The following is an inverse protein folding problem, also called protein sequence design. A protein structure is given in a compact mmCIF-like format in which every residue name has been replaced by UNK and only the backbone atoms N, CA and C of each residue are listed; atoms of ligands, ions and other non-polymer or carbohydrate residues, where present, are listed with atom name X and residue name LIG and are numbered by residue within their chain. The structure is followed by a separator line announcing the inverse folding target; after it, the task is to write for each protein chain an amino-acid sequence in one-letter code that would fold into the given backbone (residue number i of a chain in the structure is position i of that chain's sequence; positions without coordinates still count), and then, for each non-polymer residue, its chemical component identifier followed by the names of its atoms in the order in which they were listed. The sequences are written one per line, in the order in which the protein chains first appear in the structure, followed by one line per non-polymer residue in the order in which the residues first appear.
data_IF_414812164158
#
_entry.id   IF_414812164158
#
_cell.length_a   1.000
_cell.length_b   1.000
_cell.length_c   1.000
_cell.angle_alpha   90.00
_cell.angle_beta   90.00
_cell.angle_gamma   90.00
#
_symmetry.space_group_name_H-M   'P 1'
#
loop_
_entity.id
_entity.type
_entity.pdbx_description
1 polymer ?
#
# COMPACT_ATOMS: atom_id res chain seq x y z
N UNK A 1 -4.96 31.91 13.44
CA UNK A 1 -3.91 32.37 13.43
C UNK A 1 -3.17 32.28 12.09
N UNK A 2 -2.45 31.55 11.64
CA UNK A 2 -1.93 31.44 10.23
C UNK A 2 -3.16 31.80 8.93
N UNK A 3 -4.11 31.39 9.10
CA UNK A 3 -4.80 31.44 8.23
C UNK A 3 -5.53 33.14 8.26
N UNK A 4 -5.74 33.51 9.15
CA UNK A 4 -6.12 35.21 9.49
C UNK A 4 -4.42 36.24 9.07
N UNK A 5 -3.00 35.51 9.61
CA UNK A 5 -2.25 36.16 9.24
C UNK A 5 -1.85 36.05 7.72
N UNK A 6 -2.30 35.11 7.30
CA UNK A 6 -1.68 34.92 5.73
C UNK A 6 -0.73 34.91 5.48
N UNK A 7 0.51 34.51 6.23
CA UNK A 7 1.61 33.87 5.86
C UNK A 7 2.09 32.85 7.37
N UNK A 8 3.11 31.94 6.76
CA UNK A 8 3.54 31.40 7.89
C UNK A 8 4.97 32.12 8.82
N UNK A 9 5.81 32.55 8.02
CA UNK A 9 6.63 33.77 8.79
C UNK A 9 6.20 34.66 9.16
N UNK A 10 5.47 34.76 9.99
CA UNK A 10 5.21 35.46 11.40
C UNK A 10 5.25 35.39 12.36
N UNK A 11 6.05 36.40 13.72
CA UNK A 11 6.21 36.20 14.85
C UNK A 11 5.49 36.43 16.07
N UNK A 12 4.49 35.49 16.33
CA UNK A 12 2.66 35.65 16.69
C UNK A 12 3.28 36.85 17.87
N UNK A 13 4.21 36.64 18.79
CA UNK A 13 4.83 37.09 20.13
C UNK A 13 5.04 38.69 20.42
N UNK A 14 5.50 39.16 18.86
CA UNK A 14 5.82 40.50 18.81
C UNK A 14 5.10 41.06 17.45
N UNK A 15 4.75 40.96 16.93
CA UNK A 15 3.82 41.02 15.64
C UNK A 15 2.03 40.71 15.57
N UNK A 16 1.43 41.68 15.54
CA UNK A 16 -0.22 41.63 15.36
C UNK A 16 -0.66 40.61 14.02
N UNK A 17 -1.63 40.55 14.74
CA UNK A 17 -2.89 39.28 13.95
C UNK A 17 -2.82 41.15 12.49
N UNK A 18 -3.27 41.56 13.13
CA UNK A 18 -4.29 42.64 12.16
C UNK A 18 -4.43 43.84 13.02
N UNK A 19 -5.27 44.81 12.22
CA UNK A 19 -5.67 45.55 12.89
C UNK A 19 -7.41 45.51 13.61
N UNK A 20 -7.97 46.33 14.32
CA UNK A 20 -8.48 45.94 14.81
C UNK A 20 -10.06 47.06 14.21
N UNK A 21 -11.43 46.90 14.64
CA UNK A 21 -11.87 47.76 13.94
C UNK A 21 -12.16 49.31 13.94
N UNK A 22 -11.41 49.57 15.84
CA UNK A 22 -11.02 50.96 16.24
C UNK A 22 -9.22 51.53 15.20
N UNK A 23 -8.79 50.47 14.19
CA UNK A 23 -7.43 50.53 14.38
C UNK A 23 -6.31 50.18 15.53
N UNK A 24 -6.51 49.52 15.95
CA UNK A 24 -5.76 49.35 17.08
C UNK A 24 -5.03 47.73 16.87
N UNK A 25 -3.57 47.63 17.09
CA UNK A 25 -3.20 46.39 16.68
C UNK A 25 -3.84 45.40 17.40
N UNK A 26 -4.44 44.36 16.91
CA UNK A 26 -4.36 42.77 17.55
C UNK A 26 -3.46 41.59 17.57
N UNK A 27 -3.17 41.15 18.82
CA UNK A 27 -1.68 40.47 19.02
C UNK A 27 -3.14 38.80 19.04
N UNK A 28 -2.05 38.27 18.89
CA UNK A 28 -2.52 36.46 18.90
C UNK A 28 -3.11 36.52 20.34
N UNK A 29 -2.73 36.59 21.45
CA UNK A 29 -2.46 36.87 22.50
C UNK A 29 -3.85 37.05 23.26
N UNK A 30 -4.63 38.34 22.53
CA UNK A 30 -5.68 39.40 22.61
C UNK A 30 -6.62 38.57 22.29
N UNK A 31 -6.56 37.90 21.38
CA UNK A 31 -7.97 36.63 20.59
C UNK A 31 -7.64 35.38 21.46
N UNK A 32 -6.88 34.69 21.96
CA UNK A 32 -6.75 33.62 21.87
C UNK A 32 -7.24 32.94 23.11
N UNK A 33 -8.15 31.96 23.29
CA UNK A 33 -8.93 31.76 24.45
C UNK A 33 -8.02 30.88 25.67
N UNK A 34 -8.59 31.90 27.16
CA UNK A 34 -8.17 30.71 28.29
C UNK A 34 -8.58 29.24 28.40
N UNK A 35 -7.81 28.35 28.76
CA UNK A 35 -8.43 27.24 29.42
C UNK A 35 -9.34 27.21 29.82
N UNK A 36 -9.86 28.10 30.56
CA UNK A 36 -10.83 28.48 32.14
C UNK A 36 -11.86 28.99 30.70
N UNK A 37 -12.10 29.76 29.89
CA UNK A 37 -12.99 30.40 28.81
C UNK A 37 -13.26 28.71 28.12
N UNK A 38 -12.78 27.92 27.59
CA UNK A 38 -12.55 27.17 26.90
C UNK A 38 -13.58 25.52 27.91
N UNK A 39 -13.01 25.85 29.09
CA UNK A 39 -13.67 24.48 29.77
C UNK A 39 -15.27 25.25 30.09
N UNK A 40 -15.60 26.08 30.36
CA UNK A 40 -16.89 26.90 30.10
C UNK A 40 -17.96 26.58 28.94
N UNK A 41 -17.20 26.89 27.73
CA UNK A 41 -17.81 26.78 26.73
C UNK A 41 -17.88 25.22 26.07
N UNK A 42 -17.67 24.31 26.72
CA UNK A 42 -17.76 23.20 26.46
C UNK A 42 -19.04 22.50 27.55
N UNK A 43 -18.42 22.65 28.67
CA UNK A 43 -19.69 22.31 29.74
C UNK A 43 -21.13 23.16 29.25
N UNK A 44 -21.04 24.20 28.98
CA UNK A 44 -22.24 24.47 28.32
C UNK A 44 -22.97 24.15 27.49
N UNK A 45 -21.84 23.64 26.05
CA UNK A 45 -22.56 22.91 25.03
C UNK A 45 -22.14 21.74 24.64
N UNK A 46 -21.55 20.82 25.23
CA UNK A 46 -21.25 19.17 25.08
C UNK A 46 -22.24 19.09 26.24
N UNK A 47 -23.78 17.90 25.87
CA UNK A 47 -24.44 17.24 26.71
C UNK A 47 -24.66 16.23 26.36
N UNK A 48 -24.91 15.21 27.38
CA UNK A 48 -25.66 13.76 26.98
C UNK A 48 -26.40 13.85 25.97
N UNK A 49 -27.31 15.16 26.00
CA UNK A 49 -28.97 14.63 25.01
C UNK A 49 -28.40 15.34 23.88
N UNK A 50 -27.22 15.64 23.17
CA UNK A 50 -26.78 16.25 22.36
C UNK A 50 -26.15 14.79 21.82
N UNK A 51 -25.23 14.08 22.39
CA UNK A 51 -25.17 12.56 22.27
C UNK A 51 -25.98 11.74 21.54
N UNK A 52 -27.46 11.64 22.59
CA UNK A 52 -28.13 10.91 22.86
C UNK A 52 -28.77 11.41 21.45
N UNK A 53 -29.57 12.24 21.28
CA UNK A 53 -29.72 13.19 19.81
C UNK A 53 -29.59 12.70 18.88
N UNK A 54 -28.14 12.99 18.41
CA UNK A 54 -27.12 13.04 17.32
C UNK A 54 -27.20 10.78 16.97
N UNK A 55 -26.94 10.14 18.09
CA UNK A 55 -26.96 8.63 18.08
C UNK A 55 -28.56 8.25 17.58
N UNK A 56 -29.44 8.67 17.70
CA UNK A 56 -30.88 8.29 17.35
C UNK A 56 -31.19 8.02 16.42
N UNK A 57 -30.31 9.25 15.49
CA UNK A 57 -30.66 8.85 14.07
C UNK A 57 -29.48 8.48 13.40
N UNK A 58 -28.08 8.58 13.61
CA UNK A 58 -26.99 8.13 12.74
C UNK A 58 -26.86 7.29 11.38
N UNK A 59 -27.95 6.77 11.51
CA UNK A 59 -28.09 5.56 10.15
C UNK A 59 -29.61 5.98 9.52
N UNK A 60 -29.82 7.18 9.62
CA UNK A 60 -31.39 7.31 8.88
C UNK A 60 -31.47 7.49 7.79
N UNK A 61 -30.16 8.34 7.34
CA UNK A 61 -29.30 8.98 5.88
C UNK A 61 -30.44 10.06 5.66
N UNK A 62 -29.92 10.46 4.39
CA UNK A 62 -31.34 11.13 3.37
C UNK A 62 -31.98 10.20 2.91
N UNK A 63 -32.83 11.06 2.39
CA UNK A 63 -33.73 10.23 1.16
C UNK A 63 -33.04 9.78 0.44
N UNK A 64 -32.12 10.06 -0.15
CA UNK A 64 -31.07 9.45 -1.27
C UNK A 64 -30.83 7.88 -0.43
N UNK A 65 -30.15 8.05 0.49
CA UNK A 65 -29.91 6.61 1.22
C UNK A 65 -30.82 5.81 1.44
N UNK A 66 -31.77 6.54 2.37
CA UNK A 66 -33.04 5.62 2.34
C UNK A 66 -34.03 4.94 0.99
N UNK A 67 -34.01 5.11 -0.01
CA UNK A 67 -34.20 4.85 -1.51
C UNK A 67 -32.84 4.80 -2.32
N UNK A 68 -31.72 4.10 -1.69
CA UNK A 68 -31.02 3.28 -3.05
C UNK A 68 -32.19 2.05 -3.19
N UNK A 69 -31.93 1.20 -4.32
CA UNK A 69 -32.48 -0.12 -4.52
C UNK A 69 -31.15 -0.77 -3.43
N UNK A 70 -31.86 -2.11 -2.76
CA UNK A 70 -31.11 -2.94 -2.02
C UNK A 70 -31.40 -4.53 -2.80
N UNK A 71 -30.73 -5.29 -3.60
CA UNK A 71 -30.81 -6.58 -3.89
C UNK A 71 -30.97 -7.91 -2.61
N UNK A 72 -32.15 -8.49 -2.67
CA UNK A 72 -32.20 -9.38 -1.89
C UNK A 72 -31.50 -10.45 -1.68
N UNK A 73 -30.54 -10.38 -2.32
CA UNK A 73 -29.69 -12.08 -2.62
C UNK A 73 -28.47 -11.75 -1.49
N UNK A 74 -28.17 -13.13 -1.21
CA UNK A 74 -26.96 -13.34 0.05
C UNK A 74 -25.75 -13.40 -0.81
N UNK A 75 -25.79 -13.47 -1.93
CA UNK A 75 -24.20 -13.31 -2.64
C UNK A 75 -24.55 -12.40 -3.65
N UNK A 76 -23.04 -11.54 -3.54
CA UNK A 76 -23.33 -10.02 -4.19
C UNK A 76 -23.20 -10.37 -5.66
N UNK A 77 -24.14 -9.61 -6.31
CA UNK A 77 -24.31 -9.88 -7.62
C UNK A 77 -23.37 -9.21 -8.85
N UNK A 78 -22.54 -9.39 -9.13
CA UNK A 78 -21.06 -8.96 -10.26
C UNK A 78 -21.77 -8.28 -11.00
N UNK A 79 -21.40 -7.03 -11.74
CA UNK A 79 -21.99 -6.41 -12.79
C UNK A 79 -20.42 -6.46 -13.97
N UNK A 80 -20.34 -7.26 -14.64
CA UNK A 80 -19.14 -7.26 -15.53
C UNK A 80 -18.43 -5.92 -16.21
N UNK A 81 -19.33 -5.00 -16.53
CA UNK A 81 -19.43 -3.42 -16.80
C UNK A 81 -19.00 -2.68 -15.73
N UNK A 82 -18.82 -2.79 -14.34
CA UNK A 82 -18.65 -2.03 -13.36
C UNK A 82 -17.57 -1.56 -13.60
N UNK A 83 -17.06 -0.13 -13.43
CA UNK A 83 -15.72 0.28 -13.32
C UNK A 83 -15.13 0.79 -11.97
N UNK A 84 -16.59 0.11 -11.00
CA UNK A 84 -16.07 0.51 -9.17
C UNK A 84 -15.68 -0.53 -8.55
N UNK A 85 -16.91 -1.94 -8.77
CA UNK A 85 -16.61 -2.76 -7.93
C UNK A 85 -16.87 -3.97 -8.88
N UNK A 86 -15.08 -4.77 -8.76
CA UNK A 86 -15.27 -6.23 -9.25
C UNK A 86 -14.70 -7.04 -8.48
N UNK A 87 -15.15 -8.21 -9.07
CA UNK A 87 -14.50 -9.47 -7.86
C UNK A 87 -12.98 -9.37 -7.85
N UNK A 88 -12.61 -9.54 -7.14
CA UNK A 88 -10.82 -9.89 -7.15
C UNK A 88 -10.42 -11.16 -6.86
N UNK A 89 -9.45 -11.84 -7.82
CA UNK A 89 -9.21 -13.31 -7.76
C UNK A 89 -8.00 -13.16 -6.43
N UNK A 90 -8.55 -13.08 -5.24
CA UNK A 90 -7.79 -13.14 -4.49
C UNK A 90 -7.87 -14.96 -3.58
N UNK A 91 -9.03 -15.63 -3.87
CA UNK A 91 -9.44 -16.96 -3.45
C UNK A 91 -9.12 -17.44 -5.06
N UNK A 92 -8.40 -17.12 -6.04
CA UNK A 92 -8.52 -18.35 -7.01
C UNK A 92 -7.30 -19.20 -6.82
N UNK A 93 -8.14 -20.51 -7.10
CA UNK A 93 -6.91 -21.91 -6.63
C UNK A 93 -6.87 -22.05 -5.47
N UNK A 94 -7.89 -21.35 -4.28
CA UNK A 94 -7.68 -21.95 -2.76
C UNK A 94 -8.91 -23.41 -2.77
N UNK A 95 -8.22 -23.97 -2.15
CA UNK A 95 -8.96 -25.09 -1.45
C UNK A 95 -8.95 -25.22 -0.01
N UNK A 96 -9.45 -26.66 0.42
CA UNK A 96 -9.33 -27.14 1.87
C UNK A 96 -8.27 -27.05 2.42
N UNK A 97 -6.97 -27.69 1.68
CA UNK A 97 -5.70 -28.06 1.76
C UNK A 97 -5.12 -27.06 1.05
N UNK A 98 -4.14 -26.35 2.22
CA UNK A 98 -3.09 -24.95 1.62
C UNK A 98 -2.18 -26.25 0.56
N UNK A 99 -1.63 -24.82 0.01
CA UNK A 99 -0.54 -25.42 -1.31
C UNK A 99 0.48 -25.50 -0.44
N UNK A 100 1.76 -26.28 -0.63
CA UNK A 100 2.59 -26.36 0.34
C UNK A 100 3.59 -25.12 0.11
N UNK A 101 4.14 -24.45 0.99
CA UNK A 101 5.72 -22.85 1.07
C UNK A 101 6.15 -23.59 -0.31
N UNK A 102 7.02 -22.95 -0.89
CA UNK A 102 8.27 -23.48 -1.78
C UNK A 102 9.13 -22.23 -1.57
N UNK A 103 10.42 -22.98 -2.23
CA UNK A 103 11.08 -21.81 -2.36
C UNK A 103 11.13 -20.54 -3.44
N UNK A 104 11.65 -20.05 -4.22
CA UNK A 104 11.50 -19.31 -4.76
C UNK A 104 12.87 -19.17 -5.32
N UNK A 105 13.15 -19.57 -6.70
CA UNK A 105 14.16 -19.63 -7.41
C UNK A 105 14.32 -18.52 -8.47
N UNK A 106 15.65 -17.63 -9.39
CA UNK A 106 15.41 -16.88 -10.19
C UNK A 106 14.60 -15.89 -9.63
N UNK A 107 13.65 -15.43 -9.11
CA UNK A 107 12.99 -14.21 -9.00
C UNK A 107 14.13 -13.00 -9.41
N UNK A 108 13.40 -12.16 -10.10
CA UNK A 108 13.78 -10.78 -10.98
C UNK A 108 13.30 -9.53 -9.65
N UNK A 109 14.16 -8.76 -9.90
CA UNK A 109 13.67 -7.31 -9.22
C UNK A 109 13.15 -6.65 -10.14
N UNK A 110 11.51 -6.46 -9.51
CA UNK A 110 10.68 -5.47 -9.97
C UNK A 110 10.82 -4.35 -9.99
N UNK A 111 11.31 -3.84 -8.84
CA UNK A 111 10.85 -2.36 -7.58
C UNK A 111 12.22 -2.40 -6.49
N UNK A 112 13.49 -1.81 -7.07
CA UNK A 112 14.11 -1.32 -5.48
C UNK A 112 13.80 0.30 -5.73
N UNK A 113 13.62 0.09 -4.12
CA UNK A 113 12.54 1.43 -3.87
C UNK A 113 13.13 1.71 -2.77
N UNK A 114 13.85 3.36 -2.85
CA UNK A 114 14.40 4.32 -1.60
C UNK A 114 14.06 4.25 -0.14
N UNK A 115 15.02 4.36 0.45
CA UNK A 115 14.61 4.65 2.24
C UNK A 115 12.79 6.02 2.12
N UNK A 116 12.75 5.58 3.58
CA UNK A 116 10.86 6.14 3.76
C UNK A 116 10.05 6.04 2.14
N UNK A 117 10.24 5.11 1.74
CA UNK A 117 8.81 4.61 0.66
C UNK A 117 7.78 4.40 1.38
N UNK A 118 7.25 5.34 1.49
CA UNK A 118 5.49 5.00 1.62
C UNK A 118 4.67 4.35 1.11
N UNK A 119 3.75 3.80 2.07
CA UNK A 119 2.11 3.12 1.64
C UNK A 119 1.71 3.92 0.56
N UNK A 120 1.69 5.41 0.23
CA UNK A 120 1.31 6.20 -0.97
C UNK A 120 1.79 6.20 -2.39
N UNK A 121 3.34 5.72 -2.23
CA UNK A 121 4.21 5.31 -3.00
C UNK A 121 3.60 4.41 -3.79
N UNK A 122 3.39 3.21 -2.83
CA UNK A 122 3.21 1.64 -3.23
C UNK A 122 1.68 1.56 -4.16
N UNK A 123 0.43 1.91 -3.22
CA UNK A 123 -0.72 2.39 -3.58
C UNK A 123 -1.03 3.34 -3.61
N UNK A 124 -1.15 4.74 -4.41
CA UNK A 124 -2.01 6.04 -4.18
C UNK A 124 -2.64 6.13 -4.47
N UNK A 125 -3.74 6.83 -3.49
CA UNK A 125 -5.05 7.43 -3.21
C UNK A 125 -5.63 8.42 -4.46
N UNK A 126 -4.35 9.14 -4.77
CA UNK A 126 -5.05 10.20 -6.00
C UNK A 126 -5.23 10.10 -7.06
N UNK A 127 -5.62 11.23 -7.77
CA UNK A 127 -5.72 11.56 -9.22
C UNK A 127 -5.02 10.37 -10.08
N UNK A 128 -5.85 9.84 -11.28
CA UNK A 128 -5.33 8.94 -12.15
C UNK A 128 -5.27 9.72 -13.14
N UNK A 129 -3.73 9.97 -14.13
CA UNK A 129 -3.93 10.31 -15.21
C UNK A 129 -4.40 9.34 -16.14
N UNK A 130 -4.34 10.16 -17.26
CA UNK A 130 -4.69 9.70 -18.59
C UNK A 130 -3.97 8.69 -18.98
N UNK A 131 -2.70 9.23 -19.28
CA UNK A 131 -1.72 8.50 -19.68
C UNK A 131 -0.74 7.64 -19.15
N UNK A 132 -1.11 6.84 -18.55
CA UNK A 132 -1.24 5.56 -17.47
C UNK A 132 -1.91 4.69 -17.69
N UNK A 133 -1.41 3.32 -17.33
CA UNK A 133 -2.41 1.85 -17.64
C UNK A 133 -3.44 2.32 -17.11
N UNK A 134 -3.54 2.64 -15.82
CA UNK A 134 -5.51 2.46 -15.31
C UNK A 134 -5.89 3.85 -15.85
N UNK A 135 -5.48 4.63 -16.31
CA UNK A 135 -6.09 5.79 -16.96
C UNK A 135 -6.50 5.34 -18.57
N UNK A 136 -5.81 4.56 -19.27
CA UNK A 136 -6.33 4.03 -20.30
C UNK A 136 -6.70 2.55 -20.28
N UNK A 137 -7.26 1.67 -18.94
CA UNK A 137 -7.88 0.92 -18.81
C UNK A 137 -9.46 1.59 -19.20
N UNK A 138 -9.64 3.11 -18.03
CA UNK A 138 -10.85 3.61 -17.76
C UNK A 138 -11.23 4.16 -19.08
N UNK A 139 -10.38 4.72 -20.18
CA UNK A 139 -10.83 4.83 -21.14
C UNK A 139 -11.43 3.84 -22.56
N UNK A 140 -10.49 2.93 -22.29
CA UNK A 140 -11.33 1.58 -23.38
C UNK A 140 -12.41 1.24 -22.94
N UNK A 141 -12.68 1.45 -21.75
CA UNK A 141 -14.42 1.05 -20.94
C UNK A 141 -14.98 2.53 -21.09
N UNK A 142 -14.98 3.29 -21.78
CA UNK A 142 -16.03 4.74 -22.44
C UNK A 142 -15.91 5.50 -21.04
N UNK A 143 -15.01 5.53 -19.90
CA UNK A 143 -14.76 6.62 -19.17
C UNK A 143 -14.19 7.75 -19.30
N UNK A 144 -15.09 9.08 -19.58
CA UNK A 144 -14.15 10.34 -19.67
C UNK A 144 -13.23 10.77 -18.71
N UNK A 145 -12.21 11.46 -19.15
CA UNK A 145 -10.90 11.74 -17.81
C UNK A 145 -11.68 12.37 -16.07
N UNK A 146 -12.84 13.60 -16.67
CA UNK A 146 -13.19 14.21 -15.50
C UNK A 146 -14.13 13.00 -14.95
N UNK A 147 -14.35 12.31 -15.08
CA UNK A 147 -15.26 11.00 -14.29
C UNK A 147 -14.24 9.95 -13.97
N UNK A 148 -13.04 9.69 -14.38
CA UNK A 148 -12.14 8.86 -13.34
C UNK A 148 -11.65 8.58 -11.85
N UNK A 149 -12.36 9.71 -11.69
CA UNK A 149 -12.22 10.02 -10.24
C UNK A 149 -10.66 9.51 -9.55
N UNK A 150 -10.54 9.63 -8.43
CA UNK A 150 -9.23 9.34 -7.66
C UNK A 150 -9.48 7.48 -7.17
N UNK A 151 -7.89 7.01 -7.15
CA UNK A 151 -7.55 5.93 -6.92
C UNK A 151 -8.07 5.70 -5.45
N UNK A 152 -8.27 6.52 -5.06
CA UNK A 152 -9.47 5.81 -3.27
C UNK A 152 -10.36 5.47 -4.06
N UNK A 153 -11.21 5.70 -4.78
CA UNK A 153 -12.91 5.72 -4.74
C UNK A 153 -12.95 4.59 -5.86
N UNK A 154 -11.79 4.01 -6.64
CA UNK A 154 -11.61 2.84 -7.09
C UNK A 154 -10.85 1.62 -6.42
N UNK A 155 -11.33 1.92 -5.36
CA UNK A 155 -10.69 0.84 -4.14
C UNK A 155 -11.32 -0.65 -4.37
N UNK A 156 -12.18 -0.92 -5.03
CA UNK A 156 -13.29 -1.98 -5.37
C UNK A 156 -12.93 -2.83 -6.69
N UNK A 157 -12.32 -1.69 -7.33
CA UNK A 157 -12.18 -2.38 -8.80
C UNK A 157 -10.28 -3.03 -8.63
N UNK A 158 -9.89 -4.21 -8.45
CA UNK A 158 -8.64 -4.81 -8.41
C UNK A 158 -8.06 -4.60 -10.27
N UNK A 159 -8.76 -4.38 -10.99
CA UNK A 159 -8.29 -3.82 -12.11
C UNK A 159 -7.60 -2.68 -12.36
N UNK A 160 -8.26 -2.13 -11.69
CA UNK A 160 -7.42 -0.23 -11.33
C UNK A 160 -6.41 -0.32 -10.81
N UNK A 161 -6.82 -1.17 -9.44
CA UNK A 161 -5.62 -0.71 -8.39
C UNK A 161 -4.09 -1.12 -8.57
N UNK A 162 -4.17 -3.00 -9.34
CA UNK A 162 -3.22 -3.25 -9.67
C UNK A 162 -2.30 -2.79 -10.91
N UNK A 163 -3.08 -1.63 -11.86
CA UNK A 163 -2.27 -0.59 -12.82
C UNK A 163 -1.97 -0.30 -11.82
N UNK A 164 -2.35 0.79 -10.91
CA UNK A 164 -2.21 1.79 -10.09
C UNK A 164 -0.68 1.83 -9.08
N UNK A 165 -0.43 0.28 -9.02
CA UNK A 165 0.67 0.04 -7.50
C UNK A 165 2.03 -0.05 -8.60
N UNK A 166 2.72 0.95 -7.49
CA UNK A 166 4.00 1.83 -7.46
C UNK A 166 3.39 2.92 -8.42
N UNK A 167 2.47 3.18 -9.07
CA UNK A 167 1.92 4.14 -9.71
C UNK A 167 2.11 5.40 -9.38
N UNK A 168 2.45 6.17 -8.42
CA UNK A 168 2.81 7.60 -7.62
C UNK A 168 3.75 8.27 -8.50
N UNK A 169 3.13 9.29 -8.82
CA UNK A 169 3.61 10.27 -9.26
C UNK A 169 4.92 10.68 -9.39
N UNK A 170 5.05 10.88 -7.62
CA UNK A 170 6.74 10.81 -7.20
C UNK A 170 7.47 9.52 -6.74
N UNK A 171 6.70 8.72 -7.10
CA UNK A 171 7.38 7.38 -6.71
C UNK A 171 8.95 7.18 -7.58
N UNK A 172 10.13 6.93 -7.45
CA UNK A 172 11.18 7.44 -7.74
C UNK A 172 11.82 5.71 -7.97
N UNK A 173 11.94 4.72 -8.99
CA UNK A 173 12.80 3.45 -8.82
C UNK A 173 14.20 3.67 -9.05
N UNK A 174 15.16 2.96 -8.27
CA UNK A 174 16.29 2.82 -8.45
C UNK A 174 16.36 2.31 -9.78
N UNK A 175 15.75 1.18 -10.42
CA UNK A 175 15.85 0.66 -11.31
C UNK A 175 15.40 1.56 -12.66
N UNK A 176 14.83 2.45 -13.14
CA UNK A 176 14.66 3.30 -13.78
C UNK A 176 15.22 5.03 -13.32
N UNK A 177 16.34 5.29 -13.59
CA UNK A 177 16.74 6.10 -13.03
C UNK A 177 16.96 7.58 -14.11
N UNK A 178 16.33 8.77 -13.39
CA UNK A 178 15.47 9.46 -14.45
C UNK A 178 14.37 9.85 -14.44
N UNK A 179 13.43 8.99 -14.04
CA UNK A 179 12.11 9.05 -14.49
C UNK A 179 11.48 9.38 -12.83
N UNK A 180 10.42 9.95 -12.82
CA UNK A 180 9.12 9.91 -11.98
C UNK A 180 7.83 9.11 -12.59
N UNK A 181 7.08 8.44 -11.03
CA UNK A 181 5.97 8.53 -11.91
C UNK A 181 5.27 6.59 -12.00
N UNK A 182 6.19 5.57 -11.02
CA UNK A 182 5.70 4.28 -11.76
C UNK A 182 5.99 3.65 -12.46
N UNK A 183 7.58 3.87 -13.29
CA UNK A 183 8.28 3.31 -14.08
C UNK A 183 9.72 1.92 -13.39
N UNK A 184 9.70 1.43 -14.41
CA UNK A 184 10.88 0.57 -14.28
C UNK A 184 11.50 -0.12 -15.36
N UNK A 185 12.52 -0.59 -15.01
CA UNK A 185 13.60 -1.40 -16.41
C UNK A 185 12.87 -2.97 -16.26
N UNK A 186 12.62 -3.38 -17.46
CA UNK A 186 12.18 -4.79 -17.62
C UNK A 186 13.45 -5.09 -18.10
N UNK A 187 14.28 -6.07 -17.18
CA UNK A 187 15.83 -6.40 -17.32
C UNK A 187 15.71 -7.15 -18.93
N UNK A 188 15.13 -8.28 -18.67
CA UNK A 188 15.69 -8.59 -20.03
C UNK A 188 15.53 -7.96 -21.60
N UNK A 189 14.35 -6.96 -21.46
CA UNK A 189 14.56 -6.60 -22.76
C UNK A 189 15.49 -4.82 -22.61
N UNK A 190 16.08 -4.35 -21.47
CA UNK A 190 16.27 -2.92 -21.53
C UNK A 190 15.20 -2.04 -21.12
N UNK A 191 14.11 -2.33 -21.42
CA UNK A 191 13.09 -0.98 -21.72
C UNK A 191 12.33 -0.67 -20.41
N UNK A 192 12.31 0.75 -20.33
CA UNK A 192 11.77 1.27 -19.17
C UNK A 192 10.55 1.32 -19.43
N UNK A 193 9.34 1.08 -18.80
CA UNK A 193 8.04 0.92 -18.86
C UNK A 193 7.17 1.27 -17.66
N UNK A 194 6.25 1.32 -17.34
CA UNK A 194 5.72 1.09 -16.62
C UNK A 194 5.40 -0.25 -15.49
N UNK A 195 5.36 0.02 -14.19
CA UNK A 195 5.58 -1.27 -13.33
C UNK A 195 4.45 -2.27 -13.65
N UNK A 196 3.33 -1.92 -13.88
CA UNK A 196 2.40 -2.82 -13.97
C UNK A 196 2.69 -3.80 -15.59
N UNK A 197 3.51 -2.87 -16.93
CA UNK A 197 3.64 -3.54 -18.10
C UNK A 197 4.42 -4.52 -17.73
N UNK A 198 5.63 -4.28 -17.07
CA UNK A 198 6.61 -4.96 -16.65
C UNK A 198 6.40 -7.07 -15.88
N UNK A 199 5.58 -6.11 -14.91
CA UNK A 199 4.74 -7.61 -14.61
C UNK A 199 4.33 -8.38 -15.24
N UNK A 200 3.19 -7.72 -16.30
CA UNK A 200 2.63 -8.78 -17.05
C UNK A 200 4.06 -9.44 -17.80
N UNK A 201 4.81 -8.96 -18.39
CA UNK A 201 6.11 -9.51 -19.47
C UNK A 201 6.64 -10.55 -18.23
N UNK A 202 6.98 -10.20 -17.11
CA UNK A 202 7.41 -11.21 -16.33
C UNK A 202 6.31 -12.59 -16.25
N UNK A 203 4.96 -12.10 -15.80
CA UNK A 203 4.21 -13.20 -15.87
C UNK A 203 4.08 -14.14 -16.91
N UNK A 204 4.05 -13.38 -18.41
CA UNK A 204 3.92 -14.75 -19.15
C UNK A 204 5.32 -15.55 -19.69
N UNK A 205 6.65 -15.00 -18.54
CA UNK A 205 7.97 -15.89 -18.72
C UNK A 205 7.83 -16.85 -17.84
N UNK A 206 6.72 -16.71 -16.50
CA UNK A 206 7.04 -17.25 -15.95
C UNK A 206 7.94 -17.06 -14.42
N UNK A 207 8.23 -15.88 -14.34
CA UNK A 207 9.18 -15.33 -13.46
C UNK A 207 8.78 -14.93 -12.65
N UNK A 208 9.30 -15.19 -11.29
CA UNK A 208 8.95 -14.62 -10.05
C UNK A 208 9.47 -13.20 -9.79
N UNK A 209 8.64 -12.34 -9.00
CA UNK A 209 9.01 -11.36 -8.92
C UNK A 209 9.87 -10.89 -7.28
N UNK A 210 10.42 -10.07 -6.81
CA UNK A 210 10.98 -9.92 -5.60
C UNK A 210 10.55 -7.93 -5.43
N UNK A 211 10.37 -7.63 -4.54
CA UNK A 211 10.55 -6.21 -4.71
C UNK A 211 11.88 -5.93 -3.40
N UNK A 212 13.09 -4.91 -3.67
CA UNK A 212 13.98 -4.27 -3.25
C UNK A 212 14.17 -2.78 -2.25
N UNK A 213 13.79 -3.32 -0.96
CA UNK A 213 13.34 -1.89 -0.46
C UNK A 213 14.43 -1.20 0.70
N UNK A 214 14.89 0.14 0.68
CA UNK A 214 15.53 0.92 1.66
C UNK A 214 15.11 0.91 3.55
N UNK A 215 15.67 1.71 4.06
CA UNK A 215 14.99 1.51 5.47
C UNK A 215 13.23 2.12 5.45
N UNK A 216 12.91 1.78 6.65
CA UNK A 216 11.41 2.13 6.64
C UNK A 216 10.62 1.81 5.76
N UNK A 217 10.50 0.64 4.84
CA UNK A 217 10.02 0.37 3.57
C UNK A 217 7.93 0.20 3.82
N UNK A 218 7.16 1.03 3.11
CA UNK A 218 6.07 0.98 3.67
C UNK A 218 5.43 1.79 4.90
N UNK A 219 6.39 2.75 5.26
CA UNK A 219 5.75 4.16 5.94
C UNK A 219 4.49 4.67 6.05
N UNK A 220 3.67 5.69 6.70
CA UNK A 220 2.76 5.88 6.79
C UNK A 220 0.93 5.33 6.83
N UNK A 221 0.26 5.74 6.16
CA UNK A 221 -0.92 4.99 6.65
C UNK A 221 -1.24 3.75 6.09
N UNK A 222 -2.18 3.04 7.09
CA UNK A 222 -2.47 1.23 6.84
C UNK A 222 -3.15 1.21 5.49
N UNK A 223 -2.80 0.90 4.29
CA UNK A 223 -3.37 0.73 2.96
C UNK A 223 -3.27 -0.68 2.73
N UNK A 224 -4.53 -1.53 2.68
CA UNK A 224 -4.50 -3.22 2.32
C UNK A 224 -3.77 -3.09 1.09
N UNK A 225 -4.33 -1.93 -0.33
CA UNK A 225 -4.08 -2.16 -1.29
C UNK A 225 -2.33 -2.08 -1.98
N UNK A 226 -1.44 -1.27 -0.97
CA UNK A 226 -0.09 -1.41 -0.71
C UNK A 226 0.27 -3.50 -1.06
N UNK A 227 -0.28 -4.03 0.40
CA UNK A 227 -0.01 -5.69 -0.17
C UNK A 227 -0.82 -6.57 -1.09
N UNK A 228 -2.31 -5.77 -1.07
CA UNK A 228 -2.65 -6.89 -2.49
C UNK A 228 -2.27 -6.54 -3.90
N UNK A 229 -1.92 -5.10 -4.21
CA UNK A 229 -1.49 -4.74 -5.38
C UNK A 229 0.02 -5.36 -5.82
N UNK A 230 0.84 -5.56 -4.46
CA UNK A 230 1.97 -6.00 -4.50
C UNK A 230 1.88 -7.35 -5.37
N UNK A 231 1.03 -8.47 -4.23
CA UNK A 231 0.73 -9.93 -4.53
C UNK A 231 0.32 -10.15 -5.93
N UNK A 232 -0.46 -8.94 -6.28
CA UNK A 232 -1.46 -9.20 -7.69
C UNK A 232 -0.39 -8.87 -8.72
N UNK A 233 0.30 -7.98 -8.54
CA UNK A 233 1.47 -7.84 -9.62
C UNK A 233 2.94 -8.99 -9.47
N UNK A 234 2.61 -10.18 -8.92
CA UNK A 234 3.35 -11.41 -8.84
C UNK A 234 4.63 -11.45 -8.08
N UNK A 235 4.52 -10.81 -7.27
CA UNK A 235 5.62 -10.43 -6.15
C UNK A 235 5.73 -11.37 -5.21
N UNK A 236 6.64 -12.17 -5.08
CA UNK A 236 6.71 -13.27 -3.89
C UNK A 236 7.76 -12.86 -2.47
N UNK A 237 8.20 -11.76 -2.90
CA UNK A 237 9.68 -11.23 -1.42
C UNK A 237 9.17 -10.06 -1.80
N UNK A 238 9.53 -9.31 -0.26
CA UNK A 238 10.06 -8.15 -0.25
C UNK A 238 10.97 -7.85 0.45
N UNK A 239 12.27 -7.61 -0.42
CA UNK A 239 13.84 -7.73 0.58
C UNK A 239 13.79 -6.70 1.05
N UNK A 240 14.01 -5.59 2.40
CA UNK A 240 13.89 -4.77 2.55
C UNK A 240 15.44 -4.36 3.63
N UNK A 241 16.03 -3.38 3.94
CA UNK A 241 16.87 -2.49 4.93
C UNK A 241 15.65 -2.73 6.68
N UNK A 242 14.72 -2.26 6.93
CA UNK A 242 13.68 -2.56 7.21
C UNK A 242 12.20 -2.34 7.07
N UNK A 243 11.31 -3.02 7.16
CA UNK A 243 9.81 -3.10 7.48
C UNK A 243 9.11 -2.06 8.21
N UNK A 244 7.87 -1.37 7.93
CA UNK A 244 7.04 -0.83 8.34
C UNK A 244 6.26 -1.87 9.14
N UNK A 245 5.72 -1.82 10.49
CA UNK A 245 5.11 -2.60 11.03
C UNK A 245 3.86 -3.11 10.32
N UNK A 246 2.85 -2.17 10.25
CA UNK A 246 1.67 -2.11 9.88
C UNK A 246 1.95 -3.05 8.32
N UNK A 247 2.48 -2.40 7.17
CA UNK A 247 2.95 -2.84 5.77
C UNK A 247 3.89 -4.15 6.14
N UNK A 248 4.67 -4.19 6.89
CA UNK A 248 4.63 -5.92 6.99
C UNK A 248 3.63 -6.75 7.15
N UNK A 249 3.07 -6.72 8.14
CA UNK A 249 1.55 -7.32 8.71
C UNK A 249 0.63 -7.67 7.41
N UNK A 250 0.39 -6.78 6.78
CA UNK A 250 -0.44 -6.51 5.76
C UNK A 250 0.28 -7.33 4.13
N UNK A 251 1.57 -7.36 4.01
CA UNK A 251 2.40 -8.40 2.96
C UNK A 251 2.50 -10.29 3.73
N UNK A 252 2.24 -10.35 4.71
CA UNK A 252 1.66 -11.47 5.22
C UNK A 252 0.72 -11.82 5.25
N UNK A 253 -0.07 -10.83 5.27
CA UNK A 253 -2.00 -11.12 5.05
C UNK A 253 -2.16 -11.54 3.66
N UNK A 254 -1.10 -10.98 3.00
CA UNK A 254 -1.23 -11.52 1.27
C UNK A 254 -0.17 -12.77 0.62
N UNK A 255 0.29 -13.17 1.32
CA UNK A 255 0.82 -14.45 1.40
C UNK A 255 2.29 -13.84 0.88
N UNK A 256 2.74 -12.76 0.96
CA UNK A 256 4.17 -12.14 0.27
C UNK A 256 4.78 -12.10 1.34
N UNK A 257 6.04 -12.68 1.20
CA UNK A 257 7.12 -13.21 2.21
C UNK A 257 8.12 -11.87 2.79
N UNK A 258 7.94 -11.17 3.72
CA UNK A 258 8.76 -10.10 4.05
C UNK A 258 10.12 -10.23 4.43
N UNK A 259 11.27 -9.93 3.83
CA UNK A 259 12.60 -10.30 4.15
C UNK A 259 13.00 -9.14 4.81
N UNK A 260 14.49 -9.02 5.64
CA UNK A 260 15.00 -8.23 5.82
C UNK A 260 16.58 -8.51 5.49
N UNK A 261 17.20 -7.54 5.28
CA UNK A 261 18.81 -7.88 5.09
C UNK A 261 19.76 -7.61 6.77
N UNK A 262 20.54 -8.71 6.75
CA UNK A 262 21.37 -8.25 7.62
C UNK A 262 21.35 -7.07 8.36
N UNK A 263 21.88 -6.79 9.73
CA UNK A 263 22.09 -5.69 9.71
C UNK A 263 23.64 -5.12 9.41
N UNK A 264 23.68 -3.62 9.13
CA UNK A 264 24.56 -3.12 8.14
C UNK A 264 25.01 -4.05 6.77
N UNK A 265 24.12 -4.82 6.25
CA UNK A 265 24.07 -5.13 4.92
C UNK A 265 22.91 -4.21 4.25
N UNK A 266 23.04 -3.42 2.97
CA UNK A 266 22.24 -2.75 2.16
C UNK A 266 22.17 -2.89 0.76
N UNK A 267 21.24 -2.74 -0.05
CA UNK A 267 20.98 -2.57 -1.47
C UNK A 267 22.48 -2.07 -1.53
N UNK A 268 22.89 -0.77 -1.42
CA UNK A 268 24.25 -0.17 -1.60
C UNK A 268 25.09 -0.94 -1.16
N UNK A 269 25.23 -1.65 -0.25
CA UNK A 269 26.73 -2.02 0.34
C UNK A 269 26.66 -3.67 -0.87
N UNK A 270 25.50 -4.24 -1.43
CA UNK A 270 25.69 -5.17 -2.13
C UNK A 270 25.98 -4.65 -3.62
N UNK A 271 26.01 -3.51 -3.87
CA UNK A 271 25.85 -3.09 -5.58
C UNK A 271 25.65 -3.77 -6.26
N UNK A 272 23.74 -3.53 -5.58
CA UNK A 272 22.55 -4.21 -6.47
C UNK A 272 22.37 -3.13 -7.51
N UNK A 273 21.80 -3.59 -8.32
CA UNK A 273 21.58 -2.38 -9.78
C UNK A 273 20.26 -3.03 -10.16
N UNK A 274 19.58 -3.63 -9.55
CA UNK A 274 18.53 -4.67 -10.35
C UNK A 274 18.10 -5.72 -11.02
N UNK A 275 19.76 -6.09 -11.82
CA UNK A 275 20.26 -6.81 -12.59
C UNK A 275 20.25 -8.31 -12.75
N UNK A 276 19.88 -8.51 -11.27
CA UNK A 276 20.52 -9.85 -10.30
C UNK A 276 19.21 -10.34 -10.43
N UNK A 277 19.66 -12.12 -10.37
CA UNK A 277 18.53 -12.74 -10.17
C UNK A 277 18.60 -13.29 -8.59
N UNK A 278 17.17 -13.55 -7.95
CA UNK A 278 17.29 -13.87 -6.15
C UNK A 278 16.84 -15.30 -6.27
N UNK A 279 17.73 -16.03 -5.55
CA UNK A 279 17.12 -17.71 -5.04
C UNK A 279 16.85 -17.34 -3.52
N UNK A 280 15.65 -17.45 -3.31
CA UNK A 280 15.33 -17.10 -1.95
C UNK A 280 15.08 -19.09 -1.29
N UNK A 281 15.94 -19.86 -0.57
CA UNK A 281 15.69 -21.40 -0.10
C UNK A 281 15.54 -21.49 1.17
N UNK A 282 15.08 -22.47 1.77
CA UNK A 282 14.46 -23.03 2.86
C UNK A 282 13.23 -22.58 3.45
N UNK A 283 12.11 -22.41 2.39
CA UNK A 283 10.89 -21.97 2.34
C UNK A 283 9.92 -23.47 2.30
N UNK A 284 10.39 -24.10 2.09
CA UNK A 284 9.99 -25.54 1.90
C UNK A 284 9.47 -26.49 3.00
N UNK A 285 10.51 -26.27 4.19
CA UNK A 285 10.61 -26.57 6.03
C UNK A 285 9.69 -25.99 6.29
N UNK A 286 10.06 -26.71 7.86
CA UNK A 286 9.21 -25.74 8.93
C UNK A 286 9.76 -24.25 8.99
N UNK A 287 8.28 -24.05 8.93
CA UNK A 287 9.02 -22.26 9.06
C UNK A 287 8.34 -21.97 10.33
N UNK A 288 9.52 -21.15 10.90
CA UNK A 288 9.70 -20.64 12.27
C UNK A 288 9.66 -19.36 12.50
N UNK A 289 9.15 -18.71 13.31
CA UNK A 289 9.25 -17.01 13.56
C UNK A 289 10.49 -16.24 13.60
N UNK A 290 10.67 -15.78 12.89
CA UNK A 290 12.26 -14.78 12.38
C UNK A 290 13.04 -15.80 11.92
N UNK A 291 12.90 -16.71 11.58
CA UNK A 291 13.82 -18.03 10.99
C UNK A 291 14.84 -17.41 10.22
N UNK A 292 16.11 -17.36 10.09
CA UNK A 292 17.03 -17.35 9.04
C UNK A 292 16.68 -18.04 7.49
N UNK A 293 16.86 -16.89 6.18
CA UNK A 293 16.51 -17.71 5.05
C UNK A 293 17.15 -17.41 4.32
N UNK A 294 18.01 -18.43 3.66
CA UNK A 294 19.30 -18.40 2.80
C UNK A 294 18.72 -17.92 1.30
N UNK A 295 19.35 -17.21 0.78
CA UNK A 295 19.21 -16.38 -0.72
C UNK A 295 20.58 -15.96 -1.20
N UNK A 296 21.08 -16.28 -2.38
CA UNK A 296 22.19 -16.59 -2.97
C UNK A 296 21.09 -15.69 -4.21
N UNK A 297 22.28 -14.66 -4.48
CA UNK A 297 22.30 -13.58 -5.13
C UNK A 297 22.68 -13.56 -6.79
N UNK A 298 22.62 -13.62 -7.73
CA UNK A 298 23.50 -13.63 -8.65
C UNK A 298 23.45 -12.54 -9.59
N UNK A 299 24.65 -12.24 -9.91
CA UNK A 299 25.13 -11.27 -10.81
C UNK A 299 24.48 -11.16 -12.78
N UNK A 300 24.29 -9.97 -13.32
CA UNK A 300 24.72 -10.25 -14.96
C UNK A 300 26.02 -11.46 -15.24
N UNK A 301 27.39 -11.27 -14.56
CA UNK A 301 28.06 -11.40 -15.10
C UNK A 301 28.37 -13.31 -14.63
N UNK A 302 27.26 -13.58 -14.03
CA UNK A 302 27.66 -14.71 -13.28
C UNK A 302 27.89 -15.07 -12.02
N UNK A 303 28.77 -13.69 -11.50
CA UNK A 303 28.98 -13.84 -9.93
C UNK A 303 28.22 -14.38 -9.14
N UNK A 304 28.21 -14.69 -7.64
CA UNK A 304 27.10 -14.92 -7.31
C UNK A 304 27.63 -14.50 -5.45
N UNK A 305 26.76 -14.13 -4.80
CA UNK A 305 27.04 -14.13 -3.27
C UNK A 305 25.81 -14.47 -2.34
N UNK A 306 26.09 -15.16 -1.42
CA UNK A 306 25.28 -16.06 -0.62
C UNK A 306 25.39 -14.74 0.52
N UNK A 307 24.06 -14.81 0.97
CA UNK A 307 23.31 -13.63 2.47
C UNK A 307 22.60 -14.67 3.10
N UNK A 308 21.98 -14.17 3.82
CA UNK A 308 21.49 -15.11 5.28
C UNK A 308 20.23 -13.65 5.54
N UNK A 309 19.08 -13.88 5.15
CA UNK A 309 17.84 -13.01 5.25
C UNK A 309 17.20 -13.58 6.36
N UNK A 310 17.07 -12.16 7.12
CA UNK A 310 15.75 -12.72 8.04
C UNK A 310 14.07 -12.53 7.70
N UNK A 311 13.79 -13.49 8.07
CA UNK A 311 12.33 -13.24 8.05
C UNK A 311 11.26 -12.42 8.65
N UNK A 312 10.30 -12.08 8.50
CA UNK A 312 9.98 -11.49 9.57
C UNK A 312 8.58 -11.37 9.82
N UNK A 313 8.15 -12.81 9.65
CA UNK A 313 7.37 -13.49 10.31
C UNK A 313 7.43 -13.36 11.63
N UNK A 314 6.87 -12.80 12.41
CA UNK A 314 7.50 -12.28 13.32
C UNK A 314 6.54 -13.14 14.77
N UNK A 315 5.54 -13.71 14.70
CA UNK A 315 4.74 -15.02 15.49
C UNK A 315 4.66 -15.90 14.95
N UNK A 316 3.57 -16.96 15.72
CA UNK A 316 3.08 -18.08 15.44
C UNK A 316 1.80 -18.02 14.06
N UNK A 317 1.58 -16.96 14.77
CA UNK A 317 -0.31 -16.71 13.69
C UNK A 317 0.47 -15.94 12.44
N UNK A 318 1.91 -15.21 12.30
CA UNK A 318 2.18 -14.70 10.75
C UNK A 318 2.90 -15.80 10.26
N UNK A 319 3.17 -16.93 10.66
CA UNK A 319 3.66 -17.77 10.14
C UNK A 319 2.52 -19.16 9.93
N UNK A 320 1.22 -19.22 10.08
CA UNK A 320 0.26 -19.91 9.76
C UNK A 320 -0.56 -19.28 8.45
N UNK A 321 -0.83 -17.99 8.49
CA UNK A 321 -1.45 -16.56 7.80
C UNK A 321 -0.54 -16.99 6.36
N UNK A 322 1.19 -17.04 6.31
CA UNK A 322 1.83 -17.40 5.27
C UNK A 322 1.53 -18.69 4.47
N UNK A 323 1.99 -19.84 5.43
CA UNK A 323 1.72 -21.15 5.37
C UNK A 323 0.77 -21.25 4.74
N UNK A 324 -1.10 -20.63 4.41
CA UNK A 324 -1.84 -20.82 4.26
C UNK A 324 -2.39 -19.82 3.46
N UNK A 325 -1.07 -19.09 2.62
CA UNK A 325 -1.26 -18.47 1.14
C UNK A 325 -1.78 -16.86 1.29
N UNK A 326 -2.15 -16.70 2.94
CA UNK A 326 -2.53 -15.58 3.48
C UNK A 326 -3.76 -15.31 4.57
N UNK A 327 -4.20 -14.51 5.00
CA UNK A 327 -4.85 -14.09 6.16
C UNK A 327 -6.13 -14.85 5.56
N UNK A 328 -6.55 -14.38 4.32
CA UNK A 328 -8.14 -13.78 4.04
C UNK A 328 -8.26 -15.51 3.53
N UNK A 329 -7.51 -16.86 3.30
CA UNK A 329 -7.24 -18.09 2.60
C UNK A 329 -6.86 -18.91 4.00
N UNK A 330 -6.55 -18.22 5.23
CA UNK A 330 -6.51 -19.23 6.58
C UNK A 330 -7.93 -18.79 7.11
N UNK A 331 -9.03 -17.97 6.82
CA UNK A 331 -10.08 -17.55 7.30
C UNK A 331 -10.67 -18.29 6.54
N UNK A 332 -10.75 -18.60 5.31
CA UNK A 332 -11.63 -18.86 4.26
C UNK A 332 -11.94 -20.97 4.75
N UNK A 333 -10.44 -21.53 5.27
CA UNK A 333 -10.28 -22.38 5.38
C UNK A 333 -11.21 -22.78 6.93
N UNK A 334 -10.65 -22.21 8.19
CA UNK A 334 -11.00 -21.88 9.38
C UNK A 334 -13.18 -21.73 9.11
N UNK A 335 -13.33 -21.46 7.83
CA UNK A 335 -14.97 -20.98 7.50
C UNK A 335 -15.41 -22.25 7.49
N UNK A 336 -14.58 -23.17 6.66
CA UNK A 336 -14.80 -24.45 6.29
C UNK A 336 -14.42 -26.06 7.16
N UNK A 337 -13.64 -25.39 7.90
CA UNK A 337 -13.28 -26.36 9.05
C UNK A 337 -12.17 -27.12 8.28
N UNK A 338 -11.53 -26.60 7.76
CA UNK A 338 -10.59 -27.76 7.22
C UNK A 338 -9.03 -27.11 7.68
N UNK A 339 -8.68 -26.88 8.91
CA UNK A 339 -7.44 -25.72 9.36
C UNK A 339 -6.76 -27.03 10.42
#
# INVERSE_FOLDING_TARGET
AYAIAGVLDRDFTTEPLGEGADGAPVYLKDVWPSQSEIDAAIAGAVTPDLYRARYATAFNGDDRWANLPIPDGVTFEWDPDSTYIKLPPLFEGAGPTPTPVSDIHGARVLVMAGDMTTTDHISPVGAIPADIPAGQYLLDRGVAPPDFNIYGTRRTNHEIMIRGTFANIRFRNEMAPGTEGGFTRHVPSGEVMSVFEAANKYADDGVPLVVVGGEYYGTGSSRDWAAKGTKLLGIRAVIAESLERIHRSNLIGMGVMPLEFPKGVTRKTLGLTGDETFDITGLDGALTPRMTVACKITRADGSHEDIELTSRLDTVVDVQYYAHGGMLNYCLREALGTL
#
